data_IF_798100772375
#
_entry.id   IF_798100772375
#
_cell.length_a   1.000
_cell.length_b   1.000
_cell.length_c   1.000
_cell.angle_alpha   90.00
_cell.angle_beta   90.00
_cell.angle_gamma   90.00
#
_symmetry.space_group_name_H-M   'P 1'
#
loop_
_entity.id
_entity.type
_entity.pdbx_description
1 polymer ?
#
# COMPACT_ATOMS: atom_id res chain seq x y z
N UNK A 1 24.56 -22.95 -17.78
CA UNK A 1 23.05 -22.27 -17.63
C UNK A 1 23.51 -21.82 -16.62
N UNK A 2 22.81 -20.26 -15.87
CA UNK A 2 22.86 -19.84 -15.03
C UNK A 2 21.95 -20.79 -14.15
N UNK A 3 21.73 -20.80 -13.16
CA UNK A 3 20.51 -21.55 -11.68
C UNK A 3 19.32 -20.58 -12.60
N UNK A 4 18.24 -21.38 -12.59
CA UNK A 4 16.67 -20.37 -12.45
C UNK A 4 16.35 -19.28 -11.50
N UNK A 5 17.57 -19.64 -10.38
CA UNK A 5 17.59 -18.88 -9.32
C UNK A 5 18.80 -17.00 -9.59
N UNK A 6 19.68 -17.75 -10.32
CA UNK A 6 20.34 -16.53 -10.48
C UNK A 6 19.74 -15.62 -12.09
N UNK A 7 19.43 -16.49 -12.71
CA UNK A 7 18.46 -15.92 -13.86
C UNK A 7 16.97 -14.81 -13.47
N UNK A 8 16.54 -15.15 -12.27
CA UNK A 8 15.70 -14.12 -11.76
C UNK A 8 16.18 -12.87 -11.04
N UNK A 9 17.41 -13.09 -10.44
CA UNK A 9 17.95 -11.94 -10.01
C UNK A 9 18.70 -11.35 -11.04
N UNK A 10 19.03 -11.60 -11.78
CA UNK A 10 19.58 -10.84 -13.14
C UNK A 10 18.38 -9.86 -13.80
N UNK A 11 17.52 -10.46 -14.02
CA UNK A 11 16.22 -9.86 -14.87
C UNK A 11 15.61 -8.85 -14.19
N UNK A 12 15.21 -9.07 -12.76
CA UNK A 12 15.04 -8.14 -11.80
C UNK A 12 16.02 -6.65 -12.01
N UNK A 13 17.14 -7.18 -12.46
CA UNK A 13 18.40 -5.86 -12.61
C UNK A 13 17.90 -4.68 -13.79
N UNK A 14 17.79 -5.82 -14.81
CA UNK A 14 17.58 -5.02 -16.03
C UNK A 14 16.06 -4.33 -16.69
N UNK A 15 15.24 -5.04 -15.91
CA UNK A 15 13.52 -4.28 -15.77
C UNK A 15 13.22 -3.74 -14.55
N UNK A 16 12.85 -2.54 -15.24
CA UNK A 16 11.93 -1.56 -14.02
C UNK A 16 11.21 -2.69 -13.67
N UNK A 17 10.60 -2.64 -11.96
CA UNK A 17 10.07 -3.63 -11.35
C UNK A 17 9.16 -2.57 -10.35
N UNK A 18 7.71 -2.30 -10.78
CA UNK A 18 6.54 -1.84 -9.40
C UNK A 18 6.51 -2.57 -8.72
N UNK A 19 5.95 -2.54 -7.61
CA UNK A 19 4.97 -2.85 -6.74
C UNK A 19 3.59 -2.22 -7.01
N UNK A 20 2.56 -3.25 -7.20
CA UNK A 20 1.05 -3.26 -7.08
C UNK A 20 0.73 -3.62 -5.82
N UNK A 21 -0.59 -3.13 -4.77
CA UNK A 21 -0.89 -3.15 -3.71
C UNK A 21 -2.32 -3.43 -4.00
N UNK A 22 -2.94 -4.28 -4.58
CA UNK A 22 -4.25 -3.87 -4.25
C UNK A 22 -5.48 -4.79 -3.49
N UNK A 23 -6.31 -3.69 -2.99
CA UNK A 23 -6.62 -3.80 -2.13
C UNK A 23 -8.64 -4.46 -2.46
N UNK A 24 -8.89 -5.44 -2.02
CA UNK A 24 -10.00 -6.05 -2.43
C UNK A 24 -11.13 -6.11 -1.42
N UNK A 25 -12.30 -6.01 -1.33
CA UNK A 25 -13.23 -5.86 -0.55
C UNK A 25 -14.11 -7.34 -0.48
N UNK A 26 -13.38 -8.50 0.18
CA UNK A 26 -13.53 -9.90 -0.04
C UNK A 26 -12.24 -10.19 1.05
N UNK A 27 -12.71 -10.43 2.74
CA UNK A 27 -11.72 -11.14 3.41
C UNK A 27 -12.17 -12.93 4.09
N UNK A 28 -13.72 -13.15 3.40
CA UNK A 28 -14.36 -14.08 3.98
C UNK A 28 -14.54 -15.50 3.08
N UNK A 29 -14.61 -15.26 1.81
CA UNK A 29 -15.41 -16.32 1.39
C UNK A 29 -13.92 -16.84 0.54
N UNK A 30 -13.19 -17.92 0.90
CA UNK A 30 -11.82 -18.19 0.94
C UNK A 30 -11.76 -19.11 -0.98
N UNK A 31 -12.92 -19.36 -1.51
CA UNK A 31 -12.98 -19.59 -2.91
C UNK A 31 -12.66 -18.58 -4.02
N UNK A 32 -13.82 -17.63 -3.61
CA UNK A 32 -13.73 -16.54 -4.17
C UNK A 32 -12.08 -15.57 -4.24
N UNK A 33 -11.39 -15.61 -2.89
CA UNK A 33 -10.03 -15.41 -2.81
C UNK A 33 -8.81 -16.31 -3.48
N UNK A 34 -9.40 -17.52 -3.55
CA UNK A 34 -8.56 -18.26 -4.26
C UNK A 34 -8.26 -17.82 -5.80
N UNK A 35 -9.73 -17.51 -6.30
CA UNK A 35 -9.95 -17.23 -7.72
C UNK A 35 -8.99 -15.89 -8.33
N UNK A 36 -8.90 -15.30 -6.87
CA UNK A 36 -8.06 -13.48 -7.33
C UNK A 36 -6.82 -13.96 -7.15
N UNK A 37 -6.08 -14.80 -6.59
CA UNK A 37 -5.09 -15.40 -6.50
C UNK A 37 -4.71 -16.45 -8.00
N UNK A 38 -5.46 -17.20 -8.27
CA UNK A 38 -5.22 -17.44 -9.79
C UNK A 38 -5.11 -16.81 -10.62
N UNK A 39 -5.94 -15.48 -10.58
CA UNK A 39 -5.68 -14.62 -11.62
C UNK A 39 -4.13 -13.79 -11.77
N UNK A 40 -4.45 -13.41 -10.51
CA UNK A 40 -2.52 -12.59 -10.17
C UNK A 40 -1.53 -13.35 -10.44
N UNK A 41 -0.96 -14.42 -10.27
CA UNK A 41 -0.52 -15.58 -10.33
C UNK A 41 0.05 -16.16 -11.79
N UNK A 42 -0.94 -15.91 -12.51
CA UNK A 42 -1.33 -16.24 -13.96
C UNK A 42 -0.61 -15.54 -15.30
N UNK A 43 -0.36 -14.37 -14.54
CA UNK A 43 0.45 -13.54 -15.67
C UNK A 43 2.11 -13.97 -15.08
N UNK A 44 2.03 -13.44 -16.78
CA UNK A 44 3.68 -13.49 -17.03
C UNK A 44 4.49 -11.97 -16.07
N UNK A 45 5.42 -12.66 -16.16
CA UNK A 45 6.45 -11.35 -15.32
C UNK A 45 5.84 -10.44 -13.91
N UNK A 46 5.16 -11.24 -13.45
CA UNK A 46 4.45 -10.68 -11.56
C UNK A 46 4.84 -12.00 -11.23
N UNK A 47 5.35 -11.26 -9.63
CA UNK A 47 4.91 -12.73 -8.47
C UNK A 47 3.85 -12.07 -7.31
N UNK A 48 3.65 -12.86 -6.55
CA UNK A 48 3.11 -12.53 -5.58
C UNK A 48 3.81 -12.83 -4.49
N UNK A 49 4.22 -11.54 -3.97
CA UNK A 49 4.75 -11.37 -2.65
C UNK A 49 4.43 -11.89 -1.69
N UNK A 50 2.94 -11.16 -0.79
CA UNK A 50 2.05 -11.55 -0.12
C UNK A 50 0.42 -11.32 -0.08
N UNK A 51 -0.06 -11.70 0.63
CA UNK A 51 -1.84 -12.08 1.10
C UNK A 51 -1.99 -11.63 2.43
N UNK A 52 -2.61 -11.10 2.46
CA UNK A 52 -3.06 -10.84 3.74
C UNK A 52 -4.58 -10.11 3.75
N UNK A 53 -5.67 -11.22 4.21
CA UNK A 53 -7.10 -11.49 4.15
C UNK A 53 -7.39 -11.27 5.79
N UNK A 54 -7.99 -10.25 5.52
CA UNK A 54 -8.84 -10.17 7.38
C UNK A 54 -10.48 -10.00 6.90
N UNK A 55 -11.14 -11.19 7.81
CA UNK A 55 -12.50 -11.67 8.13
C UNK A 55 -13.16 -10.40 8.83
N UNK A 56 -12.87 -9.74 9.80
CA UNK A 56 -13.38 -8.41 10.58
C UNK A 56 -13.46 -7.67 9.64
N UNK A 57 -12.55 -7.00 8.70
CA UNK A 57 -12.28 -6.14 8.01
C UNK A 57 -13.06 -6.38 6.53
N UNK A 58 -13.20 -7.40 6.30
CA UNK A 58 -13.81 -8.18 4.77
C UNK A 58 -12.74 -7.71 4.05
N UNK A 59 -11.83 -7.80 4.27
CA UNK A 59 -10.16 -7.38 2.98
C UNK A 59 -9.68 -8.16 2.71
N UNK A 60 -8.88 -7.87 1.63
CA UNK A 60 -8.08 -8.92 1.29
C UNK A 60 -6.99 -8.01 0.45
N UNK A 61 -6.00 -8.07 0.73
CA UNK A 61 -4.46 -7.38 0.20
C UNK A 61 -3.58 -8.31 -0.22
N UNK A 62 -3.53 -8.07 -1.51
CA UNK A 62 -2.41 -8.55 -2.66
C UNK A 62 -0.88 -7.54 -1.85
N UNK A 63 0.06 -7.88 -2.35
CA UNK A 63 1.44 -7.59 -2.62
C UNK A 63 2.12 -8.43 -4.35
N UNK A 64 2.10 -7.60 -5.25
CA UNK A 64 2.36 -8.00 -6.24
C UNK A 64 3.53 -7.52 -6.64
N UNK A 65 4.81 -8.03 -7.75
CA UNK A 65 6.07 -7.64 -8.15
C UNK A 65 6.14 -7.03 -9.26
N UNK A 66 6.41 -6.43 -10.30
CA UNK A 66 6.06 -7.20 -11.54
C UNK A 66 6.69 -5.92 -12.51
N UNK A 67 6.80 -6.50 -14.08
CA UNK A 67 6.82 -5.42 -15.12
C UNK A 67 5.58 -4.24 -15.18
N UNK A 68 5.76 -3.13 -15.32
CA UNK A 68 4.55 -2.16 -15.60
C UNK A 68 3.32 -3.44 -16.28
N UNK A 69 3.63 -3.79 -17.66
CA UNK A 69 2.85 -4.32 -18.97
C UNK A 69 2.25 -6.35 -17.67
N UNK A 70 3.40 -6.89 -17.32
CA UNK A 70 2.52 -7.51 -16.35
C UNK A 70 1.60 -7.72 -15.59
N UNK A 71 2.20 -6.62 -14.48
CA UNK A 71 1.28 -5.58 -13.64
C UNK A 71 -0.11 -5.10 -14.11
N UNK A 72 -0.11 -4.87 -15.08
CA UNK A 72 -1.11 -4.45 -15.93
C UNK A 72 -2.36 -5.12 -15.77
N UNK A 73 -1.93 -6.67 -16.66
CA UNK A 73 -2.77 -7.88 -17.17
C UNK A 73 -3.06 -8.60 -15.88
N UNK A 74 -2.61 -8.80 -14.81
CA UNK A 74 -2.74 -9.31 -13.68
C UNK A 74 -3.52 -8.20 -12.83
N UNK A 75 -3.95 -7.44 -12.74
CA UNK A 75 -4.99 -6.24 -12.62
C UNK A 75 -6.49 -6.13 -13.32
N UNK A 76 -5.72 -6.33 -14.28
CA UNK A 76 -7.31 -6.72 -15.37
C UNK A 76 -8.21 -7.80 -14.78
N UNK A 77 -7.25 -8.97 -14.80
CA UNK A 77 -7.44 -10.12 -14.41
C UNK A 77 -8.37 -10.45 -13.24
N UNK A 78 -7.45 -9.73 -12.08
CA UNK A 78 -7.94 -9.22 -10.62
C UNK A 78 -9.78 -8.56 -11.39
N UNK A 79 -9.99 -7.38 -11.48
CA UNK A 79 -10.76 -6.93 -11.56
C UNK A 79 -11.93 -7.84 -12.16
N UNK A 80 -11.99 -8.26 -13.48
CA UNK A 80 -12.78 -9.56 -13.97
C UNK A 80 -13.00 -10.01 -13.39
N UNK A 81 -12.28 -10.94 -12.22
CA UNK A 81 -13.12 -11.90 -11.25
C UNK A 81 -14.01 -11.30 -9.74
N UNK A 82 -13.14 -9.53 -9.99
CA UNK A 82 -13.84 -8.96 -8.50
C UNK A 82 -15.21 -8.56 -8.89
N UNK A 83 -15.58 -8.10 -10.25
CA UNK A 83 -16.63 -7.61 -10.29
C UNK A 83 -17.83 -8.90 -10.64
N UNK A 84 -17.50 -9.82 -11.35
CA UNK A 84 -18.36 -10.75 -11.07
C UNK A 84 -18.72 -12.04 -9.30
N UNK A 85 -17.75 -10.98 -8.56
CA UNK A 85 -17.88 -12.26 -7.40
C UNK A 85 -18.21 -11.40 -6.34
N UNK A 86 -17.86 -9.75 -6.42
CA UNK A 86 -17.91 -9.81 -5.06
C UNK A 86 -19.51 -8.41 -5.51
N UNK A 87 -20.96 -8.60 -4.68
CA UNK A 87 -21.90 -7.14 -4.72
C UNK A 87 -21.34 -6.61 -3.57
N UNK A 88 -20.97 -5.04 -3.44
CA UNK A 88 -20.80 -4.20 -2.54
C UNK A 88 -22.60 -4.06 -1.89
N UNK A 89 -23.54 -4.02 -2.36
CA UNK A 89 -25.07 -4.29 -1.36
C UNK A 89 -25.09 -4.86 -0.39
N UNK A 90 -24.61 -6.13 -0.56
CA UNK A 90 -24.42 -7.06 0.47
C UNK A 90 -23.03 -6.98 1.02
N UNK A 91 -22.23 -6.65 0.75
CA UNK A 91 -20.82 -6.68 1.40
C UNK A 91 -20.56 -5.87 2.54
N UNK A 92 -20.41 -6.33 3.73
CA UNK A 92 -19.69 -5.77 5.24
C UNK A 92 -18.65 -5.96 5.32
N UNK A 93 -17.96 -5.16 6.19
CA UNK A 93 -16.91 -5.36 6.73
C UNK A 93 -16.42 -4.08 7.55
N UNK A 94 -15.42 -4.04 8.43
CA UNK A 94 -15.21 -3.15 9.42
C UNK A 94 -14.21 -1.67 9.04
N UNK A 95 -13.44 -2.02 7.41
CA UNK A 95 -12.85 -1.50 6.69
C UNK A 95 -13.21 -0.28 5.93
N UNK A 96 -13.19 1.00 5.68
CA UNK A 96 -14.16 1.31 4.73
C UNK A 96 -13.71 1.43 3.77
N UNK A 97 -14.49 1.10 2.52
CA UNK A 97 -14.20 0.61 1.09
C UNK A 97 -15.46 1.58 -0.10
N UNK A 98 -15.20 1.99 -1.27
CA UNK A 98 -16.18 2.39 -1.97
C UNK A 98 -16.04 1.37 -3.19
N UNK A 99 -15.68 0.33 -3.56
CA UNK A 99 -14.85 -0.38 -4.33
C UNK A 99 -14.88 -1.65 -4.72
N UNK A 100 -15.33 -3.15 -4.80
CA UNK A 100 -15.17 -4.23 -5.40
C UNK A 100 -13.55 -4.66 -5.16
N UNK A 101 -12.89 -3.69 -5.99
CA UNK A 101 -11.77 -3.42 -6.03
C UNK A 101 -10.93 -2.13 -5.35
N UNK A 102 -10.89 -1.92 -4.10
CA UNK A 102 -11.19 -0.54 -3.68
C UNK A 102 -10.25 0.64 -3.75
N UNK A 103 -8.82 0.23 -3.41
CA UNK A 103 -7.79 0.64 -4.34
C UNK A 103 -6.65 -0.10 -4.98
N UNK A 104 -5.84 0.05 -5.73
CA UNK A 104 -4.39 -0.14 -6.17
C UNK A 104 -3.51 1.04 -5.78
N UNK A 105 -2.67 0.54 -5.57
CA UNK A 105 -1.38 1.64 -5.15
C UNK A 105 0.03 1.11 -6.29
N UNK A 106 0.21 1.90 -6.95
CA UNK A 106 1.69 1.41 -7.97
C UNK A 106 2.64 2.40 -6.97
N UNK A 107 3.76 1.29 -6.38
CA UNK A 107 4.88 1.77 -5.78
C UNK A 107 5.99 1.74 -6.52
N UNK A 108 6.80 2.73 -6.61
CA UNK A 108 8.35 2.52 -7.16
C UNK A 108 9.07 1.95 -6.08
N UNK A 109 10.03 0.47 -6.80
CA UNK A 109 10.70 -0.10 -6.00
C UNK A 109 12.44 0.43 -6.34
N UNK A 110 12.47 1.60 -7.00
CA UNK A 110 13.63 2.31 -7.53
C UNK A 110 12.96 3.72 -7.28
N UNK A 111 13.56 5.13 -6.30
CA UNK A 111 12.99 6.21 -6.35
C UNK A 111 13.02 6.79 -7.46
N UNK A 112 13.41 6.51 -8.91
CA UNK A 112 13.47 6.79 -10.51
C UNK A 112 12.31 6.22 -10.63
N UNK A 113 11.76 5.23 -10.49
CA UNK A 113 10.67 5.00 -10.71
C UNK A 113 9.12 5.39 -10.44
N UNK A 114 9.35 6.89 -9.97
CA UNK A 114 7.60 7.09 -9.81
C UNK A 114 6.94 7.87 -11.14
N UNK A 115 7.74 7.79 -11.97
CA UNK A 115 7.42 8.45 -13.25
C UNK A 115 6.36 7.29 -14.10
N UNK A 116 7.00 6.42 -14.35
CA UNK A 116 6.53 4.98 -14.75
C UNK A 116 5.27 4.60 -13.90
N UNK A 117 5.41 4.62 -12.55
CA UNK A 117 4.32 4.18 -12.00
C UNK A 117 3.05 4.83 -12.25
N UNK A 118 3.51 5.97 -12.12
CA UNK A 118 1.76 7.31 -12.53
C UNK A 118 1.76 7.10 -14.07
N UNK A 119 2.67 7.04 -14.83
CA UNK A 119 2.14 6.47 -16.39
C UNK A 119 1.12 5.04 -16.43
N UNK A 120 1.82 3.93 -15.57
CA UNK A 120 1.11 2.60 -15.58
C UNK A 120 -0.21 3.36 -14.70
N UNK A 121 -0.19 3.47 -13.58
CA UNK A 121 -1.56 3.83 -12.66
C UNK A 121 -2.77 4.40 -13.75
N UNK A 122 -1.99 5.70 -14.60
CA UNK A 122 -3.71 6.05 -15.39
C UNK A 122 -3.65 5.39 -16.57
N UNK A 123 -2.56 4.63 -17.10
CA UNK A 123 -3.42 3.45 -18.18
C UNK A 123 -3.83 2.83 -17.94
N UNK A 124 -4.12 2.15 -17.01
CA UNK A 124 -4.55 0.86 -15.52
C UNK A 124 -5.88 1.66 -15.76
N UNK A 125 -6.26 2.62 -14.90
CA UNK A 125 -7.28 3.11 -14.80
C UNK A 125 -8.15 3.73 -15.88
N UNK A 126 -7.57 4.27 -17.10
CA UNK A 126 -8.63 4.22 -17.86
C UNK A 126 -8.78 2.95 -18.52
N UNK A 127 -8.03 1.85 -18.98
CA UNK A 127 -7.84 0.81 -19.45
C UNK A 127 -9.46 -0.11 -18.33
N UNK A 128 -9.42 -0.30 -16.78
CA UNK A 128 -10.07 -0.40 -16.60
C UNK A 128 -11.52 0.01 -16.25
N UNK A 129 -11.54 1.49 -15.97
CA UNK A 129 -12.97 2.15 -16.71
C UNK A 129 -13.89 2.03 -18.22
N UNK A 130 -12.91 2.14 -18.77
CA UNK A 130 -13.03 1.08 -20.22
C UNK A 130 -14.14 0.05 -19.90
N UNK A 131 -13.20 -0.68 -19.82
CA UNK A 131 -13.54 -2.49 -19.83
C UNK A 131 -15.28 -2.75 -19.10
N UNK A 132 -14.69 -2.33 -17.76
CA UNK A 132 -15.77 -2.56 -16.85
C UNK A 132 -16.91 -1.97 -16.60
N UNK A 133 -17.04 -0.95 -17.52
CA UNK A 133 -18.11 0.12 -16.98
C UNK A 133 -17.83 0.63 -15.73
N UNK A 134 -16.71 0.53 -15.07
CA UNK A 134 -16.35 1.34 -13.69
C UNK A 134 -15.95 2.48 -13.34
N UNK A 135 -16.41 3.87 -12.96
CA UNK A 135 -16.12 4.74 -12.29
C UNK A 135 -14.42 4.57 -12.00
N UNK A 136 -13.36 5.41 -11.81
CA UNK A 136 -12.23 4.87 -11.48
C UNK A 136 -11.65 6.77 -10.94
N UNK A 137 -10.90 6.32 -9.92
CA UNK A 137 -10.70 7.75 -9.66
C UNK A 137 -8.63 7.66 -9.18
N UNK A 138 -8.27 9.10 -9.53
CA UNK A 138 -6.98 8.89 -9.66
C UNK A 138 -6.57 9.74 -8.39
N UNK A 139 -5.70 8.63 -7.68
CA UNK A 139 -5.15 9.38 -6.16
C UNK A 139 -3.56 10.00 -5.64
N UNK A 140 -2.99 10.06 -4.68
CA UNK A 140 -1.82 10.29 -4.35
C UNK A 140 -1.22 11.36 -5.77
N UNK A 141 0.45 10.44 -6.26
CA UNK A 141 1.12 11.46 -6.84
C UNK A 141 0.21 11.35 -8.62
N UNK A 142 -0.48 10.36 -8.75
CA UNK A 142 -1.57 10.10 -9.95
C UNK A 142 -2.84 11.27 -9.82
N UNK A 143 -2.81 11.86 -8.72
CA UNK A 143 -4.07 12.82 -8.58
C UNK A 143 -4.35 13.71 -9.51
N UNK A 144 -5.32 14.49 -10.25
CA UNK A 144 -5.33 15.27 -10.93
C UNK A 144 -6.36 16.55 -10.46
N UNK A 145 -6.60 16.36 -9.10
CA UNK A 145 -7.07 17.46 -8.05
C UNK A 145 -6.92 17.18 -6.75
N UNK A 146 -6.48 18.60 -6.19
CA UNK A 146 -5.74 18.62 -4.75
C UNK A 146 -6.37 17.88 -3.66
N UNK A 147 -8.41 17.87 -3.82
CA UNK A 147 -8.85 16.77 -2.93
C UNK A 147 -8.65 15.39 -3.22
N UNK A 148 -7.78 14.95 -4.47
CA UNK A 148 -7.95 13.64 -4.88
C UNK A 148 -6.39 12.85 -3.96
N UNK A 149 -5.63 13.68 -3.46
CA UNK A 149 -4.09 13.37 -3.04
C UNK A 149 -4.51 12.31 -1.89
N UNK A 150 -5.47 12.54 -1.10
CA UNK A 150 -5.60 11.66 0.04
C UNK A 150 -7.00 10.56 -0.15
N UNK A 151 -6.51 9.27 -0.50
CA UNK A 151 -7.51 8.29 -0.08
C UNK A 151 -8.42 8.35 0.94
N UNK A 152 -8.82 8.84 1.92
CA UNK A 152 -10.01 9.21 3.19
C UNK A 152 -10.75 9.54 2.41
N UNK A 153 -10.22 11.02 1.86
CA UNK A 153 -11.35 12.21 1.23
C UNK A 153 -12.03 11.43 0.27
N UNK A 154 -11.59 10.99 -0.95
CA UNK A 154 -12.06 9.98 -1.74
C UNK A 154 -13.27 8.57 -1.62
N UNK A 155 -12.66 8.10 -0.10
CA UNK A 155 -13.99 7.26 0.36
C UNK A 155 -14.15 7.49 1.73
N UNK A 156 -14.79 9.06 2.22
CA UNK A 156 -15.50 9.36 2.92
C UNK A 156 -17.21 9.15 2.61
N UNK A 157 -17.43 8.59 3.23
CA UNK A 157 -19.15 8.25 3.12
C UNK A 157 -18.88 7.01 2.10
N UNK A 158 -17.64 5.92 1.77
CA UNK A 158 -17.76 4.84 1.42
C UNK A 158 -18.84 4.46 0.57
N UNK A 159 -19.10 2.94 0.20
CA UNK A 159 -20.14 2.60 -1.11
C UNK A 159 -21.44 3.57 -0.95
N UNK A 160 -22.35 3.16 0.05
CA UNK A 160 -23.53 3.93 0.44
C UNK A 160 -23.07 5.55 0.08
N UNK A 161 -22.91 5.93 0.48
CA UNK A 161 -22.51 7.49 0.17
C UNK A 161 -22.01 8.10 -1.19
N UNK A 162 -21.51 7.04 -2.23
CA UNK A 162 -20.57 7.32 -3.80
C UNK A 162 -21.55 7.92 -4.63
N UNK A 163 -23.11 7.38 -4.26
CA UNK A 163 -23.91 8.43 -5.62
C UNK A 163 -24.11 9.87 -5.37
N UNK A 164 -24.61 10.18 -4.14
CA UNK A 164 -24.66 11.40 -4.14
C UNK A 164 -23.17 11.85 -4.07
N UNK A 165 -21.41 11.54 -3.41
CA UNK A 165 -20.54 12.43 -4.13
C UNK A 165 -20.90 12.46 -5.22
N UNK A 166 -20.95 11.44 -6.23
CA UNK A 166 -20.76 11.15 -7.53
C UNK A 166 -21.39 12.75 -8.13
N UNK A 167 -22.69 12.66 -7.61
CA UNK A 167 -23.71 14.10 -8.23
C UNK A 167 -22.69 14.89 -8.32
N UNK A 168 -22.05 15.49 -7.63
CA UNK A 168 -21.16 16.48 -7.18
C UNK A 168 -20.21 17.10 -8.69
N UNK A 169 -19.82 18.25 -8.83
CA UNK A 169 -18.86 18.24 -10.12
C UNK A 169 -17.61 17.75 -9.72
N UNK A 170 -17.33 18.61 -8.41
CA UNK A 170 -15.91 18.23 -8.10
C UNK A 170 -15.37 16.14 -7.77
N UNK A 171 -16.49 15.93 -8.04
CA UNK A 171 -16.50 14.24 -7.59
C UNK A 171 -16.52 13.58 -8.69
N UNK A 172 -16.54 14.20 -10.25
CA UNK A 172 -16.81 13.73 -10.88
C UNK A 172 -15.42 12.39 -10.98
N UNK A 173 -15.63 11.45 -11.48
CA UNK A 173 -13.95 10.75 -11.54
C UNK A 173 -13.69 10.70 -12.95
N UNK A 174 -12.11 10.41 -12.64
CA UNK A 174 -11.39 10.60 -13.70
C UNK A 174 -11.68 10.54 -14.83
N UNK A 175 -11.63 8.54 -14.57
CA UNK A 175 -12.00 7.95 -15.29
C UNK A 175 -13.33 7.17 -15.85
N UNK A 176 -14.36 6.64 -16.68
CA UNK A 176 -15.72 5.69 -16.89
C UNK A 176 -16.92 6.44 -16.54
N UNK A 177 -18.08 6.13 -15.99
CA UNK A 177 -19.23 6.81 -15.76
C UNK A 177 -19.26 7.19 -14.60
N UNK A 178 -20.09 8.45 -14.55
CA UNK A 178 -20.11 9.56 -13.35
C UNK A 178 -21.25 9.15 -12.09
N UNK A 179 -21.56 7.96 -12.30
CA UNK A 179 -22.56 7.17 -11.27
C UNK A 179 -21.44 5.57 -10.43
N UNK A 180 -21.77 5.47 -9.61
CA UNK A 180 -21.54 3.94 -8.93
C UNK A 180 -22.02 3.20 -9.95
N UNK A 181 -20.34 2.13 -10.09
CA UNK A 181 -21.32 0.57 -10.36
C UNK A 181 -22.44 0.30 -9.48
N UNK A 182 -23.41 -0.14 -10.29
CA UNK A 182 -24.34 -1.65 -9.04
C UNK A 182 -24.11 -1.78 -7.47
N UNK A 183 -23.17 -3.38 -8.62
CA UNK A 183 -22.20 -3.71 -7.46
C UNK A 183 -21.39 -3.51 -7.27
N UNK A 184 -20.39 -2.98 -7.59
CA UNK A 184 -18.76 -3.16 -7.55
C UNK A 184 -18.58 -1.74 -7.54
N UNK A 185 -19.26 -0.66 -7.38
CA UNK A 185 -18.72 0.80 -6.57
C UNK A 185 -18.03 1.77 -7.69
N UNK A 186 -16.92 2.01 -7.12
CA UNK A 186 -16.21 2.66 -7.65
C UNK A 186 -14.27 2.17 -7.46
N UNK A 187 -13.31 2.28 -8.39
CA UNK A 187 -12.30 1.98 -7.75
C UNK A 187 -11.59 3.03 -7.78
N UNK A 188 -10.14 2.75 -6.98
CA UNK A 188 -9.11 4.24 -7.09
C UNK A 188 -7.83 3.40 -7.66
N UNK A 189 -7.05 4.33 -8.13
CA UNK A 189 -5.95 3.82 -8.60
C UNK A 189 -4.81 5.00 -8.86
N UNK A 190 -3.65 4.47 -8.58
CA UNK A 190 -2.60 5.83 -7.87
C UNK A 190 -1.09 4.83 -7.96
N UNK A 191 -0.32 6.17 -8.13
CA UNK A 191 0.95 6.11 -7.78
C UNK A 191 1.24 6.43 -6.50
N UNK A 192 2.26 6.19 -5.29
CA UNK A 192 2.75 6.47 -4.32
C UNK A 192 3.99 5.97 -4.03
N UNK A 193 4.38 6.77 -2.90
CA UNK A 193 6.01 6.07 -2.30
C UNK A 193 5.50 5.09 -1.33
N UNK A 194 6.53 3.87 -0.86
CA UNK A 194 5.75 2.91 0.00
C UNK A 194 5.34 3.27 1.42
N UNK A 195 4.40 2.73 1.67
CA UNK A 195 3.74 2.70 3.29
C UNK A 195 4.30 1.55 4.42
N UNK A 196 4.27 1.79 5.31
CA UNK A 196 4.64 0.91 6.37
C UNK A 196 3.67 1.15 7.28
N UNK A 197 2.93 -0.05 7.23
CA UNK A 197 2.03 -0.42 8.16
C UNK A 197 2.66 -0.90 9.25
N UNK A 198 2.66 -0.18 10.43
CA UNK A 198 3.35 -0.65 11.17
C UNK A 198 2.29 0.04 13.10
N UNK A 199 2.36 -1.14 13.68
CA UNK A 199 1.32 -1.13 14.49
C UNK A 199 2.57 -1.43 16.23
N UNK A 200 2.23 -0.61 17.10
CA UNK A 200 2.09 -0.79 18.62
C UNK A 200 1.51 -0.56 19.87
N UNK A 201 1.69 -1.64 20.00
CA UNK A 201 0.50 -2.56 21.35
C UNK A 201 1.05 -1.79 22.35
N UNK A 202 0.38 -1.82 23.42
CA UNK A 202 0.54 -0.83 25.06
C UNK A 202 -0.35 -2.08 25.80
N UNK A 203 0.41 -1.66 26.42
CA UNK A 203 -0.04 -2.66 27.94
C UNK A 203 -1.19 -1.90 28.74
N UNK A 204 -2.29 -1.84 28.76
CA UNK A 204 -3.41 -1.56 28.68
C UNK A 204 -4.70 -1.77 28.29
N UNK A 205 -5.38 -2.15 28.47
CA UNK A 205 -6.84 -2.16 28.22
C UNK A 205 -8.02 -0.57 27.71
N UNK A 206 -6.79 0.32 28.10
CA UNK A 206 -7.67 1.59 28.36
C UNK A 206 -7.84 2.30 26.63
N UNK A 207 -8.82 2.36 25.71
CA UNK A 207 -8.70 2.44 24.64
C UNK A 207 -8.45 4.47 24.47
N UNK A 208 -8.68 5.16 25.62
CA UNK A 208 -8.80 6.45 25.59
C UNK A 208 -7.09 6.80 25.94
N UNK A 209 -6.59 5.86 26.23
CA UNK A 209 -4.97 6.32 26.35
C UNK A 209 -4.43 5.78 25.00
N UNK A 210 -4.72 4.92 24.25
CA UNK A 210 -4.40 4.62 22.73
C UNK A 210 -4.65 5.75 22.21
N UNK A 211 -6.11 6.42 22.26
CA UNK A 211 -6.29 7.78 21.35
C UNK A 211 -5.44 9.07 21.80
N UNK A 212 -5.00 9.01 22.96
CA UNK A 212 -4.36 10.16 23.13
C UNK A 212 -2.56 10.00 22.50
N UNK A 213 -2.34 8.72 22.86
CA UNK A 213 -1.33 8.91 22.09
C UNK A 213 -1.20 8.95 20.34
N UNK A 214 -2.58 8.50 19.89
CA UNK A 214 -2.39 8.59 18.58
C UNK A 214 -2.95 10.06 17.65
N UNK A 215 -3.14 10.43 18.89
CA UNK A 215 -3.18 11.85 18.78
C UNK A 215 -2.13 12.70 18.39
N UNK A 216 -1.44 12.25 19.46
CA UNK A 216 -0.19 13.43 19.62
C UNK A 216 0.49 12.85 18.56
N UNK A 217 0.89 11.47 17.72
CA UNK A 217 2.15 10.98 16.89
C UNK A 217 1.44 11.66 15.14
N UNK A 218 0.35 11.81 15.13
CA UNK A 218 0.11 11.84 13.95
C UNK A 218 -0.20 13.24 13.66
N UNK A 219 0.14 13.36 12.15
CA UNK A 219 0.35 14.58 11.01
C UNK A 219 -0.66 15.56 11.36
N UNK A 220 -1.99 15.09 10.94
CA UNK A 220 -3.19 15.77 10.91
C UNK A 220 -3.57 16.36 12.31
N UNK A 221 -2.87 16.29 13.99
CA UNK A 221 -2.94 16.66 15.15
C UNK A 221 -1.50 17.29 15.43
N UNK A 222 -0.60 18.06 14.09
CA UNK A 222 0.56 18.79 14.18
C UNK A 222 1.56 17.41 14.98
N UNK A 223 1.64 16.47 15.04
CA UNK A 223 1.95 15.06 15.12
C UNK A 223 3.80 15.16 14.55
N UNK A 224 3.72 13.80 13.66
CA UNK A 224 4.84 13.61 13.29
C UNK A 224 4.81 13.59 11.72
N UNK A 225 5.35 14.18 11.09
CA UNK A 225 5.19 14.53 9.43
C UNK A 225 5.08 13.41 8.91
N UNK A 226 4.18 12.60 8.11
CA UNK A 226 3.96 11.44 7.22
C UNK A 226 3.05 10.19 7.96
N UNK A 227 3.47 11.08 9.46
CA UNK A 227 2.53 9.51 10.78
C UNK A 227 1.06 9.91 10.18
N UNK A 228 0.59 8.90 10.02
CA UNK A 228 -1.47 8.75 10.72
C UNK A 228 -1.55 7.66 11.23
N UNK A 229 -2.22 7.91 12.65
CA UNK A 229 -2.21 7.12 13.49
C UNK A 229 -3.59 6.90 13.93
N UNK A 230 -4.24 5.92 14.28
CA UNK A 230 -5.96 5.72 15.22
C UNK A 230 -5.40 4.29 16.33
N UNK A 231 -6.49 4.66 17.40
CA UNK A 231 -6.62 3.68 18.45
C UNK A 231 -7.28 2.44 18.00
N UNK A 232 -6.83 1.29 18.76
CA UNK A 232 -8.07 -0.08 17.75
C UNK A 232 -7.47 -0.63 18.85
N UNK A 233 -8.96 -1.38 19.65
CA UNK A 233 -9.04 -2.44 20.39
C UNK A 233 -8.75 -3.84 19.48
N UNK A 234 -7.82 -4.47 20.72
CA UNK A 234 -7.26 -5.71 19.75
C UNK A 234 -8.09 -7.20 20.60
N UNK A 235 -8.12 -8.15 20.28
CA UNK A 235 -8.78 -8.68 20.52
C UNK A 235 -8.62 -9.15 22.05
N UNK A 236 -7.31 -9.20 22.98
CA UNK A 236 -7.02 -9.49 24.23
C UNK A 236 -7.35 -7.83 24.64
N UNK A 237 -8.31 -8.32 26.04
CA UNK A 237 -8.80 -7.11 26.45
C UNK A 237 -8.05 -6.25 26.90
N UNK A 238 -7.05 -6.71 27.89
CA UNK A 238 -5.88 -5.51 28.35
C UNK A 238 -4.70 -5.14 27.43
N UNK A 239 -4.96 -5.08 26.07
CA UNK A 239 -4.54 -4.31 25.17
C UNK A 239 -5.06 -3.95 24.65
N UNK A 240 -4.44 -2.43 24.20
CA UNK A 240 -4.74 -1.70 22.82
C UNK A 240 -3.74 -1.47 22.05
N UNK A 241 -4.22 -0.69 20.99
CA UNK A 241 -3.23 -1.08 19.94
C UNK A 241 -3.37 0.37 18.95
N UNK A 242 -1.98 1.14 18.98
CA UNK A 242 -2.31 2.71 17.88
C UNK A 242 -1.35 1.56 16.66
N UNK A 243 -2.67 1.91 15.86
CA UNK A 243 -2.02 1.07 14.13
C UNK A 243 -2.01 2.44 13.36
N UNK A 244 -0.68 2.30 12.99
CA UNK A 244 -0.07 3.31 12.15
C UNK A 244 0.45 3.27 10.99
N UNK A 245 0.23 3.86 9.87
CA UNK A 245 0.69 4.05 8.90
C UNK A 245 1.58 5.01 8.41
N UNK A 246 2.55 5.00 8.06
CA UNK A 246 4.00 5.95 7.94
C UNK A 246 3.96 5.71 6.26
N UNK A 247 3.31 7.40 5.78
CA UNK A 247 3.16 7.04 4.38
C UNK A 247 4.88 7.59 4.14
N UNK A 248 5.74 7.72 4.47
CA UNK A 248 7.10 8.17 4.13
C UNK A 248 7.67 8.38 5.61
N UNK A 249 8.53 7.04 5.36
CA UNK A 249 9.63 6.52 6.38
C UNK A 249 10.80 7.48 6.08
N UNK A 250 11.06 8.36 4.89
CA UNK A 250 12.73 8.88 4.59
C UNK A 250 11.92 10.67 5.31
N UNK A 251 11.05 10.93 5.04
CA UNK A 251 10.48 11.83 5.79
C UNK A 251 9.95 11.46 7.79
N UNK A 252 9.86 10.66 7.84
CA UNK A 252 9.73 10.36 9.68
C UNK A 252 10.25 9.01 9.71
N UNK A 253 11.67 8.43 10.30
CA UNK A 253 11.99 7.31 10.54
C UNK A 253 11.25 6.27 11.16
N UNK A 254 11.43 5.08 10.66
CA UNK A 254 10.35 4.14 11.61
C UNK A 254 10.23 3.96 13.48
N UNK A 255 11.95 4.21 13.34
CA UNK A 255 12.39 4.21 15.28
C UNK A 255 12.10 5.92 15.57
N UNK A 256 11.60 6.42 15.15
CA UNK A 256 11.08 8.27 15.76
C UNK A 256 10.06 7.82 15.79
N UNK A 257 8.85 7.19 15.02
CA UNK A 257 7.43 6.68 15.34
C UNK A 257 7.49 6.04 16.60
N UNK A 258 8.14 4.87 16.24
CA UNK A 258 8.33 4.13 18.00
C UNK A 258 8.62 4.84 19.21
N UNK A 259 9.60 5.54 19.09
CA UNK A 259 10.27 6.46 20.27
C UNK A 259 9.07 7.13 20.57
N UNK A 260 8.50 7.86 19.95
CA UNK A 260 7.42 8.93 20.31
C UNK A 260 6.25 8.33 20.46
N UNK A 261 5.77 6.88 20.01
CA UNK A 261 4.57 6.40 20.70
C UNK A 261 5.22 5.80 22.03
N UNK A 262 6.38 5.19 22.59
CA UNK A 262 7.14 4.54 23.86
C UNK A 262 6.78 5.86 24.50
N UNK A 263 7.43 7.16 24.42
CA UNK A 263 7.68 8.18 25.00
C UNK A 263 6.07 8.87 25.67
N UNK A 264 5.40 8.79 25.07
CA UNK A 264 4.15 9.58 25.32
C UNK A 264 3.15 8.47 25.96
N UNK A 265 3.57 7.08 25.54
CA UNK A 265 3.00 6.08 26.27
C UNK A 265 3.35 5.96 28.10
N UNK A 266 4.55 6.42 28.24
CA UNK A 266 5.17 6.50 29.44
C UNK A 266 5.15 7.23 29.96
N UNK A 267 4.43 9.01 29.50
CA UNK A 267 3.95 9.48 30.31
C UNK A 267 2.59 9.71 30.74
N UNK A 268 1.67 8.52 29.92
CA UNK A 268 0.57 8.11 30.53
C UNK A 268 0.19 7.20 30.72
N UNK A 269 1.59 6.48 31.52
CA UNK A 269 1.33 5.53 32.66
C UNK A 269 1.20 4.13 32.19
N UNK A 270 1.76 3.84 31.15
CA UNK A 270 1.45 2.45 30.74
C UNK A 270 3.30 2.10 29.71
N UNK A 271 3.30 1.02 29.37
CA UNK A 271 4.37 0.70 28.16
C UNK A 271 4.10 0.02 27.00
N UNK A 272 4.70 0.10 26.03
CA UNK A 272 5.30 -0.98 24.94
C UNK A 272 5.24 -1.95 25.19
N UNK A 273 4.32 -2.91 25.06
CA UNK A 273 4.46 -4.53 25.46
C UNK A 273 5.31 -5.24 23.91
N UNK A 274 5.03 -4.90 22.84
CA UNK A 274 5.49 -5.25 21.67
C UNK A 274 5.09 -4.04 20.31
N UNK A 275 5.86 -4.32 19.08
CA UNK A 275 5.17 -3.88 17.85
C UNK A 275 4.64 -4.88 16.45
N UNK A 276 4.40 -4.15 15.58
CA UNK A 276 3.72 -5.42 14.53
C UNK A 276 4.17 -4.46 13.10
N UNK A 277 4.60 -5.48 12.18
CA UNK A 277 4.58 -5.07 10.79
C UNK A 277 3.79 -5.74 10.14
N UNK A 278 2.63 -4.65 9.49
CA UNK A 278 1.82 -5.59 8.45
C UNK A 278 2.19 -5.82 7.57
N UNK A 279 2.57 -7.09 6.53
CA UNK A 279 2.55 -6.77 5.45
C UNK A 279 4.17 -6.70 5.32
N UNK A 280 4.69 -6.21 3.74
CA UNK A 280 6.90 -5.66 4.31
C UNK A 280 6.55 -4.37 4.35
N UNK A 281 7.89 -4.19 4.55
CA UNK A 281 8.49 -3.04 4.69
C UNK A 281 9.64 -2.88 3.82
N UNK A 282 10.54 -1.68 3.46
CA UNK A 282 11.64 -1.41 2.58
C UNK A 282 12.73 -1.51 3.46
N UNK A 283 13.41 -2.79 3.54
CA UNK A 283 14.83 -2.47 4.34
C UNK A 283 15.21 -1.87 5.12
N UNK A 284 15.30 -0.63 4.16
CA UNK A 284 16.35 0.59 4.55
C UNK A 284 15.69 1.15 5.70
N UNK A 285 14.37 0.75 5.82
CA UNK A 285 13.21 1.48 7.05
C UNK A 285 13.56 0.76 8.45
N UNK A 286 14.18 -0.70 7.89
CA UNK A 286 14.29 -1.58 9.42
C UNK A 286 15.72 -1.42 9.29
N UNK A 287 16.63 -1.73 8.63
CA UNK A 287 18.31 -1.03 8.91
C UNK A 287 18.53 -0.07 9.88
N UNK A 288 17.73 1.38 9.23
CA UNK A 288 17.32 2.60 10.12
C UNK A 288 17.30 2.47 11.60
N UNK A 289 16.30 1.84 11.54
CA UNK A 289 16.12 0.96 12.95
C UNK A 289 16.39 0.48 13.80
N UNK A 290 17.37 -0.46 13.34
CA UNK A 290 18.48 -1.34 13.60
C UNK A 290 19.35 -0.42 14.51
N UNK A 291 20.03 0.33 13.42
CA UNK A 291 21.36 1.29 13.53
C UNK A 291 20.71 2.48 14.80
N UNK A 292 19.61 2.69 14.86
CA UNK A 292 19.40 3.92 15.95
C UNK A 292 19.14 2.81 17.20
N UNK A 293 18.33 1.58 17.20
CA UNK A 293 18.49 0.85 18.21
C UNK A 293 19.68 0.23 18.93
N UNK A 294 20.51 0.13 18.63
CA UNK A 294 22.17 -0.59 18.74
C UNK A 294 23.18 0.35 18.84
N UNK A 295 22.36 1.97 18.32
CA UNK A 295 23.94 2.30 18.70
C UNK A 295 24.81 2.63 17.58
N UNK A 296 24.75 2.02 16.79
CA UNK A 296 26.20 1.78 15.75
C UNK A 296 26.45 3.19 15.14
N UNK A 297 27.53 3.07 15.18
CA UNK A 297 28.17 4.24 15.04
C UNK A 297 28.74 4.14 13.29
N UNK A 298 28.44 5.16 12.33
CA UNK A 298 29.08 4.64 10.67
C UNK A 298 28.99 3.84 9.86
N UNK A 299 27.95 3.05 10.14
CA UNK A 299 27.25 2.03 9.77
C UNK A 299 26.70 1.96 8.54
N UNK A 300 27.36 2.11 7.25
CA UNK A 300 26.78 2.28 6.48
C UNK A 300 25.70 1.31 5.34
N UNK A 301 25.01 1.12 4.57
CA UNK A 301 24.31 0.19 3.62
C UNK A 301 25.07 -0.59 2.96
N UNK A 302 27.22 -0.38 2.94
CA UNK A 302 27.47 -0.98 2.00
C UNK A 302 28.06 -2.07 3.07
N UNK A 303 28.19 -1.77 4.31
CA UNK A 303 28.48 -3.03 5.53
C UNK A 303 27.20 -4.03 5.51
N UNK A 304 26.03 -4.15 5.17
CA UNK A 304 25.13 -4.67 4.99
C UNK A 304 25.39 -6.03 4.11
N UNK A 305 25.86 -6.90 3.91
CA UNK A 305 25.92 -7.95 2.93
C UNK A 305 24.88 -8.01 1.76
N UNK A 306 23.73 -8.34 2.28
CA UNK A 306 22.90 -8.09 0.83
C UNK A 306 22.63 -7.21 0.35
N UNK A 307 22.66 -5.72 0.68
CA UNK A 307 22.70 -4.73 0.21
C UNK A 307 23.56 -4.48 -0.37
N UNK A 308 25.17 -4.98 -0.01
CA UNK A 308 26.78 -4.62 -1.09
C UNK A 308 26.89 -5.45 -2.14
N UNK A 309 26.09 -6.48 -1.85
CA UNK A 309 25.85 -7.94 -3.00
C UNK A 309 24.76 -7.50 -4.10
N UNK A 310 24.17 -6.30 -3.77
CA UNK A 310 22.89 -5.91 -4.76
C UNK A 310 23.75 -4.94 -5.50
N UNK A 311 24.44 -3.84 -4.97
CA UNK A 311 25.35 -2.94 -5.36
C UNK A 311 26.68 -3.07 -6.31
N UNK A 312 27.00 -4.64 -5.80
CA UNK A 312 28.16 -4.72 -6.65
C UNK A 312 27.73 -5.31 -8.41
N UNK A 313 26.61 -5.74 -8.09
CA UNK A 313 26.11 -6.40 -9.51
C UNK A 313 25.46 -4.94 -10.13
N UNK A 314 25.06 -3.66 -9.77
CA UNK A 314 24.62 -2.49 -10.48
C UNK A 314 26.01 -2.21 -10.95
N UNK A 315 26.84 -2.23 -10.40
CA UNK A 315 28.53 -1.49 -11.22
C UNK A 315 29.12 -2.38 -12.11
N UNK A 316 28.47 -3.84 -12.23
CA UNK A 316 29.12 -4.04 -13.55
C UNK A 316 27.68 -4.17 -14.88
N UNK A 317 27.08 -3.13 -14.75
CA UNK A 317 26.52 -2.72 -15.90
C UNK A 317 26.84 -2.34 -17.00
N UNK A 318 27.20 -2.66 -18.50
CA UNK A 318 27.44 -1.89 -19.41
C UNK A 318 26.62 -0.82 -19.62
N UNK A 319 27.19 1.16 -19.43
CA UNK A 319 26.84 1.96 -20.23
C UNK A 319 26.11 1.63 -21.75
N UNK A 320 24.82 1.87 -21.53
CA UNK A 320 24.36 1.99 -22.52
C UNK A 320 24.50 3.36 -23.26
N UNK A 321 25.69 3.43 -24.28
CA UNK A 321 25.78 4.66 -24.99
C UNK A 321 25.00 4.75 -25.65
N UNK A 322 23.76 5.52 -25.47
CA UNK A 322 23.07 6.40 -26.77
C UNK A 322 24.38 7.06 -27.36
N UNK A 323 24.91 6.52 -28.04
CA UNK A 323 25.61 6.86 -29.56
C UNK A 323 24.66 7.93 -30.42
N UNK A 324 24.20 9.17 -30.55
CA UNK A 324 24.11 9.45 -31.73
C UNK A 324 24.17 9.59 -32.95
N UNK A 325 24.02 8.38 -33.57
CA UNK A 325 24.07 8.16 -34.96
C UNK A 325 23.18 9.43 -35.85
N UNK A 326 23.84 10.43 -35.94
CA UNK A 326 22.93 11.31 -37.73
C UNK A 326 21.55 11.22 -37.70
#
# INVERSE_FOLDING_TARGET
MPSEHTQRLWYTFLVSLIEAIPNISEGKRTSVIEAFKVAVCGAADVELLNQSSDAAHNRTVFTLVGTPAGLTNALIALYDVAVRNIDLRTHRGEHPRIGAVDVVPLVPLAPTDMPLCVATATTLAETIASQFDLPVYLYADTATHQNRRRLEQIRSGEFEGLSSKMSQPTWRPDFGPTRPHPSAGASVIGARRPLIAFNVNLETGDLDIAKQVARKVRESNGGLPAVKAIAVRTRDSSVVQISINLVDYRRTPLHVVFDAVRDEAGHLGTNVRNSELIGLAPAEALHAAATHRLHLEDVTTDQVLEYRLRNCLEAERPQTNETNET
#
